data_IF_619007619644
#
_entry.id   IF_619007619644
#
_cell.length_a   1.000
_cell.length_b   1.000
_cell.length_c   1.000
_cell.angle_alpha   90.00
_cell.angle_beta   90.00
_cell.angle_gamma   90.00
#
_symmetry.space_group_name_H-M   'P 1'
#
loop_
_entity.id
_entity.type
_entity.pdbx_description
1 polymer ?
#
# COMPACT_ATOMS: atom_id res chain seq x y z
N UNK A 1 19.94 -0.35 12.82
CA UNK A 1 18.89 -0.16 13.07
C UNK A 1 18.56 -1.04 14.27
N UNK A 2 18.10 -0.92 15.21
CA UNK A 2 17.55 -1.29 16.72
C UNK A 2 16.93 -2.58 16.51
N UNK A 3 17.23 -3.78 17.50
CA UNK A 3 16.73 -4.83 17.09
C UNK A 3 15.47 -4.95 18.14
N UNK A 4 14.32 -5.66 17.21
CA UNK A 4 13.37 -6.20 17.75
C UNK A 4 13.15 -5.92 19.02
N UNK A 5 14.09 -6.34 19.64
CA UNK A 5 13.99 -7.04 21.03
C UNK A 5 14.11 -5.67 22.03
N UNK A 6 15.01 -4.64 22.13
CA UNK A 6 15.55 -3.49 22.28
C UNK A 6 14.19 -2.41 21.96
N UNK A 7 13.33 -2.36 20.76
CA UNK A 7 12.72 -1.74 20.92
C UNK A 7 11.16 -2.04 21.74
N UNK A 8 10.75 -3.28 21.50
CA UNK A 8 10.00 -3.89 22.60
C UNK A 8 9.97 -3.90 24.06
N UNK A 9 11.69 -4.03 24.37
CA UNK A 9 12.05 -3.74 25.70
C UNK A 9 11.47 -2.20 25.96
N UNK A 10 11.82 -1.39 25.01
CA UNK A 10 12.09 0.36 25.32
C UNK A 10 10.15 0.42 25.24
N UNK A 11 9.67 -0.04 24.38
CA UNK A 11 8.19 0.49 24.60
C UNK A 11 7.34 -0.37 25.57
N UNK A 12 7.85 -1.24 26.33
CA UNK A 12 7.29 -1.98 27.46
C UNK A 12 8.27 -2.14 29.03
N UNK A 13 8.74 -1.03 28.75
CA UNK A 13 9.15 0.30 29.80
C UNK A 13 8.81 1.32 29.89
N UNK A 14 8.15 1.86 29.05
CA UNK A 14 7.52 3.25 29.09
C UNK A 14 6.24 3.47 29.95
N UNK A 15 5.80 4.65 30.44
CA UNK A 15 4.80 4.79 31.47
C UNK A 15 3.67 5.87 30.90
N UNK A 16 2.60 5.52 30.17
CA UNK A 16 2.18 4.05 30.60
C UNK A 16 2.62 3.16 28.47
N UNK A 17 2.69 2.52 29.07
CA UNK A 17 3.48 1.26 28.11
C UNK A 17 2.58 1.81 26.42
N UNK A 18 3.89 1.46 25.96
CA UNK A 18 2.88 2.09 24.37
C UNK A 18 3.93 1.24 23.20
N UNK A 19 3.06 0.56 22.52
CA UNK A 19 3.68 -0.13 21.27
C UNK A 19 3.53 0.44 19.51
N UNK A 20 2.78 1.66 19.76
CA UNK A 20 2.46 2.23 18.65
C UNK A 20 2.95 2.89 17.70
N UNK A 21 4.65 2.84 17.75
CA UNK A 21 6.06 3.14 17.07
C UNK A 21 6.06 1.50 16.62
N UNK A 22 5.22 0.29 16.93
CA UNK A 22 6.03 -1.24 16.72
C UNK A 22 5.09 -1.44 15.12
N UNK A 23 4.32 -0.65 14.54
CA UNK A 23 2.66 -1.18 14.31
C UNK A 23 3.19 -2.12 13.12
N UNK A 24 4.21 -2.13 12.55
CA UNK A 24 4.98 -2.93 11.30
C UNK A 24 4.82 -4.45 11.85
N UNK A 25 5.27 -4.56 13.09
CA UNK A 25 5.05 -5.95 14.01
C UNK A 25 3.45 -6.66 14.07
N UNK A 26 2.33 -5.61 13.49
CA UNK A 26 1.22 -6.49 12.95
C UNK A 26 0.97 -6.74 12.22
N UNK A 27 2.32 -7.31 11.12
CA UNK A 27 1.72 -7.02 9.75
C UNK A 27 2.64 -8.70 9.38
N UNK A 28 2.63 -9.47 10.60
CA UNK A 28 2.76 -11.07 10.32
C UNK A 28 2.02 -11.63 9.51
N UNK A 29 2.22 -13.14 8.62
CA UNK A 29 1.86 -13.66 7.89
C UNK A 29 -0.09 -13.56 8.59
N UNK A 30 0.00 -13.80 9.67
CA UNK A 30 -1.32 -13.62 10.27
C UNK A 30 -2.03 -12.58 10.35
N UNK A 31 -1.24 -11.59 11.18
CA UNK A 31 -1.60 -10.13 10.96
C UNK A 31 -2.41 -9.74 9.78
N UNK A 32 -1.60 -10.16 8.64
CA UNK A 32 -2.01 -9.86 7.08
C UNK A 32 -3.62 -10.37 6.61
N UNK A 33 -3.53 -11.66 7.17
CA UNK A 33 -4.42 -12.39 7.38
C UNK A 33 -5.80 -11.65 7.80
N UNK A 34 -5.69 -11.40 9.06
CA UNK A 34 -6.39 -10.36 9.95
C UNK A 34 -6.98 -9.26 9.01
N UNK A 35 -6.13 -8.34 8.70
CA UNK A 35 -6.05 -7.23 7.81
C UNK A 35 -7.16 -7.50 6.81
N UNK A 36 -6.84 -8.31 5.90
CA UNK A 36 -7.64 -8.54 5.00
C UNK A 36 -9.03 -8.96 4.76
N UNK A 37 -9.32 -9.95 5.71
CA UNK A 37 -10.83 -9.74 6.92
C UNK A 37 -11.33 -8.48 7.03
N UNK A 38 -10.47 -7.55 7.85
CA UNK A 38 -10.86 -6.07 8.27
C UNK A 38 -10.79 -5.49 7.13
N UNK A 39 -10.58 -5.10 5.80
CA UNK A 39 -10.85 -4.05 4.92
C UNK A 39 -12.35 -4.69 3.99
N UNK A 40 -12.36 -6.05 4.37
CA UNK A 40 -14.32 -6.60 3.93
C UNK A 40 -15.92 -6.69 4.52
N UNK A 41 -14.75 -5.49 6.31
CA UNK A 41 -16.24 -5.73 7.03
C UNK A 41 -16.83 -3.90 6.23
N UNK A 42 -18.15 -4.23 6.36
CA UNK A 42 -18.68 -2.98 6.00
C UNK A 42 -18.58 -1.67 7.02
N UNK A 43 -18.21 -1.84 8.57
CA UNK A 43 -17.60 -1.00 9.37
C UNK A 43 -16.10 0.04 8.94
N UNK A 44 -15.75 -1.10 8.06
CA UNK A 44 -14.41 -0.83 7.66
C UNK A 44 -14.30 0.21 6.25
N UNK A 45 -14.88 1.13 5.96
CA UNK A 45 -15.28 1.56 4.41
C UNK A 45 -13.74 2.07 3.62
N UNK A 46 -12.79 2.65 4.59
CA UNK A 46 -11.90 3.13 4.15
C UNK A 46 -11.49 2.26 2.72
N UNK A 47 -11.01 0.79 2.81
CA UNK A 47 -10.61 0.17 1.73
C UNK A 47 -11.59 0.34 0.44
N UNK A 48 -13.15 0.19 0.34
CA UNK A 48 -13.78 0.33 0.03
C UNK A 48 -14.07 1.91 -1.11
N UNK A 49 -13.53 2.73 0.30
CA UNK A 49 -13.90 4.57 -0.66
C UNK A 49 -12.71 4.70 -1.60
N UNK A 50 -11.34 4.50 -0.80
CA UNK A 50 -10.43 4.79 -1.76
C UNK A 50 -10.25 3.90 -3.00
N UNK A 51 -10.93 2.89 -3.13
CA UNK A 51 -10.91 1.54 -4.46
C UNK A 51 -11.82 2.46 -4.93
N UNK A 52 -13.13 3.06 -5.03
CA UNK A 52 -14.36 3.81 -5.53
C UNK A 52 -13.10 5.35 -5.93
N UNK A 53 -12.55 5.77 -5.53
CA UNK A 53 -11.75 6.63 -5.87
C UNK A 53 -11.18 6.52 -7.20
N UNK A 54 -10.08 5.39 -7.06
CA UNK A 54 -9.34 5.06 -8.19
C UNK A 54 -9.97 4.68 -9.32
N UNK A 55 -11.16 3.95 -8.68
CA UNK A 55 -12.29 3.74 -10.21
C UNK A 55 -12.93 4.51 -10.88
N UNK A 56 -13.26 5.58 -10.33
CA UNK A 56 -13.35 6.89 -10.91
C UNK A 56 -12.57 8.05 -11.60
N UNK A 57 -11.42 7.56 -11.10
CA UNK A 57 -10.26 9.00 -11.53
C UNK A 57 -8.62 8.45 -12.33
N UNK A 58 -8.38 7.12 -11.91
CA UNK A 58 -7.31 6.78 -12.20
C UNK A 58 -6.92 6.86 -13.95
N UNK A 59 -7.93 7.13 -14.84
CA UNK A 59 -7.76 7.69 -16.15
C UNK A 59 -7.21 9.29 -16.29
N UNK A 60 -7.49 10.18 -14.90
CA UNK A 60 -7.00 11.43 -14.99
C UNK A 60 -5.79 11.28 -14.15
N UNK A 61 -5.58 10.83 -13.37
CA UNK A 61 -4.57 10.57 -12.27
C UNK A 61 -3.36 10.02 -13.13
N UNK A 62 -3.59 9.16 -14.08
CA UNK A 62 -2.56 8.59 -15.18
C UNK A 62 -2.24 10.01 -16.34
N UNK A 63 -3.24 10.66 -16.63
CA UNK A 63 -2.82 11.56 -17.54
C UNK A 63 -2.10 12.65 -17.19
N UNK A 64 -2.38 13.27 -15.76
CA UNK A 64 -1.45 14.15 -14.97
C UNK A 64 -0.49 14.03 -14.29
N UNK A 65 -0.09 12.36 -14.02
CA UNK A 65 0.92 11.81 -13.39
C UNK A 65 2.28 12.05 -14.97
N UNK A 66 1.68 11.36 -16.07
CA UNK A 66 2.76 10.89 -17.28
C UNK A 66 2.73 12.47 -17.67
N UNK A 67 2.11 13.74 -18.38
CA UNK A 67 2.07 14.11 -18.89
C UNK A 67 1.85 14.50 -20.20
N UNK A 68 2.89 13.74 -20.53
CA UNK A 68 2.92 13.48 -21.88
C UNK A 68 2.56 11.58 -22.16
N UNK A 69 2.12 11.17 -23.08
CA UNK A 69 1.62 9.83 -23.45
C UNK A 69 3.31 8.94 -23.29
N UNK A 70 4.12 10.07 -24.51
CA UNK A 70 5.70 9.15 -24.76
C UNK A 70 6.19 9.16 -23.53
N UNK A 71 5.83 9.77 -22.20
CA UNK A 71 7.01 10.17 -21.61
C UNK A 71 7.03 8.63 -20.60
N UNK A 72 8.25 8.08 -19.96
CA UNK A 72 8.26 7.16 -18.85
C UNK A 72 7.47 7.73 -17.92
N UNK A 73 6.60 6.80 -17.55
CA UNK A 73 5.57 6.49 -16.64
C UNK A 73 6.62 5.77 -15.27
N UNK A 74 6.67 6.05 -13.72
CA UNK A 74 7.04 5.29 -12.65
C UNK A 74 5.87 5.39 -11.92
N UNK A 75 5.49 3.93 -11.52
CA UNK A 75 4.27 3.90 -10.29
C UNK A 75 5.60 3.26 -9.34
N UNK A 76 5.45 3.87 -8.17
CA UNK A 76 6.37 3.18 -6.73
C UNK A 76 4.63 3.14 -5.74
N UNK A 77 4.67 1.78 -5.31
CA UNK A 77 3.50 1.64 -4.55
C UNK A 77 4.19 1.35 -3.09
N UNK A 78 4.12 1.73 -1.82
CA UNK A 78 4.58 1.75 -0.25
C UNK A 78 3.47 1.02 0.33
N UNK A 79 3.73 -0.24 0.50
CA UNK A 79 2.59 -0.90 1.33
C UNK A 79 1.71 -2.19 0.33
N UNK A 80 2.26 -2.69 -1.10
CA UNK A 80 1.74 -3.20 -1.59
C UNK A 80 0.60 -4.40 -1.60
N UNK A 81 0.73 -4.89 -0.68
CA UNK A 81 -0.06 -5.61 0.11
C UNK A 81 -1.15 -6.87 -0.51
N UNK A 82 -2.29 -6.61 -1.32
CA UNK A 82 -3.07 -7.76 -2.09
C UNK A 82 -2.58 -6.47 -3.69
N UNK A 83 -2.11 -6.06 -3.86
CA UNK A 83 -2.49 -5.33 -5.61
C UNK A 83 -3.32 -4.89 -6.02
N UNK A 84 -4.34 -5.24 -5.39
CA UNK A 84 -5.93 -5.03 -5.86
C UNK A 84 -6.29 -3.46 -6.56
N UNK A 85 -6.07 -2.59 -5.79
CA UNK A 85 -6.07 -1.26 -5.49
C UNK A 85 -4.94 -0.47 -6.95
N UNK A 86 -3.93 -0.95 -6.93
CA UNK A 86 -2.50 -0.62 -8.02
C UNK A 86 -3.30 -1.12 -9.22
N UNK A 87 -3.68 -2.09 -9.66
CA UNK A 87 -4.11 -2.94 -10.87
C UNK A 87 -4.59 -1.97 -11.59
N UNK A 88 -5.90 -1.43 -10.62
CA UNK A 88 -6.60 0.12 -11.20
C UNK A 88 -5.92 0.55 -11.93
N UNK A 89 -5.41 1.15 -11.31
CA UNK A 89 -3.82 2.60 -11.54
C UNK A 89 -3.19 2.10 -12.87
N UNK A 90 -2.61 0.55 -12.76
CA UNK A 90 -1.69 -0.23 -14.10
C UNK A 90 -2.78 -0.23 -15.22
N UNK A 91 -3.49 -0.52 -15.36
CA UNK A 91 -4.93 -0.58 -15.87
C UNK A 91 -4.96 0.55 -16.75
N UNK A 92 -5.26 1.66 -16.03
CA UNK A 92 -5.60 2.90 -16.88
C UNK A 92 -3.98 3.43 -17.68
N UNK A 93 -2.85 2.98 -16.73
CA UNK A 93 -1.14 3.37 -17.52
C UNK A 93 -1.44 3.08 -18.58
N UNK A 94 -1.92 1.27 -19.14
CA UNK A 94 -1.62 0.88 -20.46
C UNK A 94 -2.34 1.01 -21.28
N UNK A 95 -3.85 2.04 -20.55
CA UNK A 95 -4.56 2.40 -21.89
C UNK A 95 -4.24 3.73 -22.32
N UNK A 96 -3.10 4.57 -21.34
CA UNK A 96 -2.98 5.93 -21.88
C UNK A 96 -1.47 6.27 -22.40
N UNK A 97 -0.59 5.17 -21.81
CA UNK A 97 0.58 5.43 -22.37
C UNK A 97 1.30 5.02 -23.27
N UNK A 98 1.41 5.52 -23.96
CA UNK A 98 2.71 5.07 -25.33
C UNK A 98 3.88 4.73 -25.06
N UNK A 99 4.50 5.56 -23.77
CA UNK A 99 6.26 5.24 -23.24
C UNK A 99 6.16 3.98 -22.41
N UNK A 100 7.54 3.95 -22.07
CA UNK A 100 7.90 2.97 -20.93
C UNK A 100 6.95 3.33 -20.09
N UNK A 101 6.52 2.13 -19.00
CA UNK A 101 5.77 2.00 -17.41
C UNK A 101 6.78 0.94 -16.94
N UNK A 102 6.91 1.47 -15.66
CA UNK A 102 7.74 0.71 -14.87
C UNK A 102 6.89 0.90 -13.52
N UNK A 103 7.21 -0.33 -12.53
CA UNK A 103 6.25 -0.70 -11.81
C UNK A 103 7.10 -1.41 -10.12
N UNK A 104 7.15 -0.16 -9.69
CA UNK A 104 8.22 -0.66 -8.39
C UNK A 104 7.04 -0.90 -6.48
N UNK A 105 6.55 -2.19 -6.72
CA UNK A 105 6.14 -2.62 -5.42
C UNK A 105 7.11 -2.65 -4.19
N UNK A 106 7.01 -1.61 -3.08
CA UNK A 106 7.83 -2.05 -2.23
C UNK A 106 6.89 -2.08 -0.56
N UNK A 107 7.23 -3.41 -0.15
CA UNK A 107 6.50 -3.88 1.36
C UNK A 107 7.73 -4.40 1.79
N UNK A 108 7.30 -4.14 3.20
CA UNK A 108 7.86 -4.65 4.58
C UNK A 108 7.66 -6.12 4.36
N UNK A 109 6.51 -6.69 4.44
CA UNK A 109 5.95 -8.20 4.54
C UNK A 109 6.65 -9.02 3.13
N UNK A 110 7.62 -9.93 3.33
CA UNK A 110 8.07 -10.85 2.30
C UNK A 110 6.93 -11.39 1.68
N UNK A 111 5.85 -11.73 2.06
CA UNK A 111 4.67 -12.47 1.86
C UNK A 111 3.85 -11.84 1.05
N UNK A 112 3.68 -10.64 1.37
CA UNK A 112 3.25 -9.79 0.12
C UNK A 112 4.21 -9.75 -1.34
N UNK A 113 5.21 -9.79 -1.51
CA UNK A 113 6.07 -9.45 -2.37
C UNK A 113 6.26 -10.66 -3.40
#
# INVERSE_FOLDING_TARGET
MMSVAKEIFTSLSDRPKNLSNLQWLHYDDEGSIIFEKIVLQDEYYIARSERRIFELNSDDIIVKAAGDEKNRLRIVELGFGTATKTGILLRAALKYQRGPITYFPIDVSTTAL
#
